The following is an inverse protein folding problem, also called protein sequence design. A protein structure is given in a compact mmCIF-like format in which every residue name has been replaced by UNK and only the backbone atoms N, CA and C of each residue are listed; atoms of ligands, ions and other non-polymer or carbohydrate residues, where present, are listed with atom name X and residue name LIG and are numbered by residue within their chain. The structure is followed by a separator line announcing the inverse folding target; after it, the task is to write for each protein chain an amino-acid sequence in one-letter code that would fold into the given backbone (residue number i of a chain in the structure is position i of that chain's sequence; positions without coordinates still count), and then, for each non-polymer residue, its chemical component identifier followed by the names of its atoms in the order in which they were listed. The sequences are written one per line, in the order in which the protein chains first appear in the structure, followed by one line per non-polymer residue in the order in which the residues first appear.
data_IF_794320344906
#
_entry.id   IF_794320344906
#
_cell.length_a   1.000
_cell.length_b   1.000
_cell.length_c   1.000
_cell.angle_alpha   90.00
_cell.angle_beta   90.00
_cell.angle_gamma   90.00
#
_symmetry.space_group_name_H-M   'P 1'
#
loop_
_entity.id
_entity.type
_entity.pdbx_description
1 polymer ?
#
# COMPACT_ATOMS: atom_id res chain seq x y z
N UNK A 1 -21.59 11.80 20.54
CA UNK A 1 -20.19 11.80 19.54
C UNK A 1 -19.67 11.77 19.73
N UNK A 2 -18.36 10.67 19.70
CA UNK A 2 -17.47 10.20 20.16
C UNK A 2 -16.45 11.02 19.56
N UNK A 3 -15.34 12.28 20.24
CA UNK A 3 -14.45 13.44 19.60
C UNK A 3 -13.86 12.18 19.05
N UNK A 4 -13.36 12.04 17.84
CA UNK A 4 -12.50 11.34 16.87
C UNK A 4 -11.26 11.81 17.49
N UNK A 5 -10.11 11.40 17.92
CA UNK A 5 -8.71 12.07 19.06
C UNK A 5 -7.82 11.44 18.34
N UNK A 6 -6.77 12.08 17.84
CA UNK A 6 -5.45 11.89 17.56
C UNK A 6 -4.65 11.25 18.50
N UNK A 7 -3.95 10.26 18.51
CA UNK A 7 -3.38 9.91 19.71
C UNK A 7 -2.04 10.64 19.35
N UNK A 8 -1.99 11.27 21.07
CA UNK A 8 -0.75 12.56 21.14
C UNK A 8 0.64 11.66 21.46
N UNK A 9 0.74 10.26 21.50
CA UNK A 9 2.22 9.71 21.59
C UNK A 9 2.41 9.21 19.88
N UNK A 10 1.46 8.81 19.32
CA UNK A 10 1.95 8.32 17.66
C UNK A 10 2.09 10.13 17.07
N UNK A 11 1.78 10.73 17.21
CA UNK A 11 2.01 12.11 16.75
C UNK A 11 3.90 12.77 17.30
N UNK A 12 3.65 12.62 18.28
CA UNK A 12 4.96 12.93 18.99
C UNK A 12 6.18 12.07 19.09
N UNK A 13 5.87 10.67 18.45
CA UNK A 13 6.70 9.35 17.85
C UNK A 13 6.99 9.75 16.42
N UNK A 14 5.85 9.75 15.80
CA UNK A 14 6.44 10.27 14.60
C UNK A 14 7.58 11.50 14.15
N UNK A 15 7.09 12.74 14.97
CA UNK A 15 7.65 13.76 14.59
C UNK A 15 8.75 13.73 15.09
N UNK A 16 9.04 12.71 16.26
CA UNK A 16 11.00 12.65 16.53
C UNK A 16 11.60 11.67 15.46
N UNK A 17 11.18 10.49 15.20
CA UNK A 17 11.41 9.85 14.13
C UNK A 17 11.57 10.24 12.91
N UNK A 18 11.16 10.92 12.48
CA UNK A 18 11.29 11.56 10.93
C UNK A 18 11.83 12.80 10.58
N UNK A 19 11.90 13.74 11.92
CA UNK A 19 12.99 15.15 12.05
C UNK A 19 14.41 13.76 12.77
N UNK A 20 14.60 13.04 13.03
CA UNK A 20 16.28 12.12 13.14
C UNK A 20 16.34 11.53 11.95
N UNK A 21 15.39 10.77 10.88
CA UNK A 21 15.94 10.26 10.10
C UNK A 21 16.17 10.69 8.69
N UNK A 22 15.10 11.50 8.52
CA UNK A 22 14.88 12.52 6.78
C UNK A 22 15.89 13.87 7.40
N UNK A 23 17.04 13.79 7.35
CA UNK A 23 17.71 14.64 6.62
C UNK A 23 17.75 14.71 5.23
N UNK A 24 18.26 16.56 4.92
CA UNK A 24 18.32 16.91 3.70
C UNK A 24 19.17 15.76 2.70
N UNK A 25 19.95 15.59 2.79
CA UNK A 25 20.87 14.50 2.52
C UNK A 25 20.59 13.02 2.17
N UNK A 26 19.60 12.17 3.22
CA UNK A 26 19.00 10.84 3.25
C UNK A 26 18.27 10.95 2.01
N UNK A 27 16.99 12.67 2.03
CA UNK A 27 16.37 12.17 0.97
C UNK A 27 16.70 12.61 -0.36
N UNK A 28 17.89 13.37 -0.54
CA UNK A 28 18.67 13.63 -1.73
C UNK A 28 18.60 11.98 -2.28
N UNK A 29 19.61 11.14 -1.32
CA UNK A 29 20.14 10.28 -1.29
C UNK A 29 18.63 8.93 -2.25
N UNK A 30 17.64 8.87 -1.32
CA UNK A 30 16.45 8.35 -2.02
C UNK A 30 16.10 9.05 -3.25
N UNK A 31 15.87 9.82 -3.29
CA UNK A 31 15.48 10.57 -4.72
C UNK A 31 16.41 9.64 -6.07
N UNK A 32 17.76 10.10 -5.33
CA UNK A 32 18.61 9.57 -6.44
C UNK A 32 18.86 7.66 -6.52
N UNK A 33 18.69 6.99 -5.72
CA UNK A 33 18.64 5.71 -5.58
C UNK A 33 16.64 5.37 -5.93
N UNK A 34 15.83 6.53 -5.95
CA UNK A 34 14.89 5.70 -6.45
C UNK A 34 14.00 4.59 -5.02
N UNK A 35 14.73 4.41 -4.14
CA UNK A 35 14.22 3.88 -2.93
C UNK A 35 15.03 4.26 -1.59
N UNK A 36 14.66 3.68 -0.28
CA UNK A 36 14.65 4.25 0.87
C UNK A 36 15.02 2.93 2.13
N UNK A 37 15.66 1.89 2.26
CA UNK A 37 15.72 1.06 2.95
C UNK A 37 15.86 1.27 4.23
N UNK A 38 16.60 1.84 4.50
CA UNK A 38 17.16 2.40 6.08
C UNK A 38 15.99 3.45 6.72
N UNK A 39 15.53 4.29 5.63
CA UNK A 39 14.07 4.89 6.10
C UNK A 39 12.97 3.65 6.28
N UNK A 40 12.77 3.11 5.59
CA UNK A 40 11.92 2.44 5.40
C UNK A 40 12.04 1.28 6.47
N UNK A 41 13.13 0.81 7.07
CA UNK A 41 12.98 -0.41 8.53
C UNK A 41 13.10 0.56 9.50
N UNK A 42 13.38 1.77 9.82
CA UNK A 42 13.10 2.32 10.60
C UNK A 42 11.44 2.78 11.21
N UNK A 43 10.61 2.92 9.80
CA UNK A 43 9.45 3.17 9.78
C UNK A 43 8.76 2.20 10.08
N UNK A 44 9.28 0.80 9.59
CA UNK A 44 8.16 0.12 9.53
C UNK A 44 8.57 -0.92 11.40
N UNK A 45 9.80 -0.52 11.98
CA UNK A 45 10.00 -0.91 13.21
C UNK A 45 9.18 -0.08 14.14
N UNK A 46 8.59 0.58 13.99
CA UNK A 46 7.42 2.01 14.62
C UNK A 46 6.02 1.04 14.95
N UNK A 47 6.03 -0.27 14.08
CA UNK A 47 4.58 -0.55 13.24
C UNK A 47 3.85 0.33 12.88
N UNK A 48 3.91 1.88 12.62
CA UNK A 48 3.14 2.57 11.45
C UNK A 48 3.00 2.21 10.11
N UNK A 49 2.99 1.27 9.47
CA UNK A 49 2.89 0.87 8.42
C UNK A 49 1.45 0.44 8.51
N UNK A 50 1.09 -0.67 9.64
CA UNK A 50 -0.32 -1.44 10.01
C UNK A 50 -0.98 -0.19 11.53
N UNK A 51 -0.61 0.94 11.52
CA UNK A 51 -1.08 1.60 12.15
C UNK A 51 -3.23 1.27 12.33
N UNK A 52 -3.46 1.39 11.05
CA UNK A 52 -4.87 1.27 11.27
C UNK A 52 -5.22 -0.10 11.11
N UNK A 53 -4.97 -1.09 11.10
CA UNK A 53 -5.13 -2.13 11.49
C UNK A 53 -4.90 -3.10 12.70
N UNK A 54 -6.58 -4.23 12.80
CA UNK A 54 -6.83 -4.59 13.63
C UNK A 54 -5.11 -5.66 14.39
N UNK A 55 -5.19 -5.59 15.33
CA UNK A 55 -3.99 -6.59 16.44
C UNK A 55 -3.79 -8.01 15.50
N UNK A 56 -4.94 -8.54 15.92
CA UNK A 56 -5.35 -10.52 15.41
C UNK A 56 -4.92 -10.78 13.79
N UNK A 57 -4.86 -9.25 13.00
CA UNK A 57 -4.48 -9.21 11.37
C UNK A 57 -2.63 -8.65 11.04
N UNK A 58 -2.15 -8.59 12.37
CA UNK A 58 -0.77 -8.35 12.23
C UNK A 58 -0.39 -6.78 12.51
N UNK A 59 -1.63 -5.75 12.53
CA UNK A 59 -1.79 -4.44 12.94
C UNK A 59 -1.42 -4.17 14.31
N UNK A 60 -1.19 -2.79 14.65
CA UNK A 60 -0.98 -2.19 15.57
C UNK A 60 -2.28 -1.60 16.42
N UNK A 61 -3.58 -1.88 16.06
CA UNK A 61 -4.44 -1.78 16.58
C UNK A 61 -5.52 -0.06 16.77
N UNK A 62 -4.50 0.75 16.01
CA UNK A 62 -4.81 2.17 16.16
C UNK A 62 -6.23 2.66 15.40
N UNK A 63 -6.12 3.64 14.36
CA UNK A 63 -7.34 4.22 13.95
C UNK A 63 -6.78 4.81 12.46
N UNK A 64 -7.89 4.93 11.49
CA UNK A 64 -7.60 5.84 10.26
C UNK A 64 -7.04 7.21 10.54
N UNK A 65 -7.59 7.65 11.36
CA UNK A 65 -7.17 9.14 11.71
C UNK A 65 -5.69 9.29 12.01
N UNK A 66 -5.34 8.16 12.92
CA UNK A 66 -3.54 8.06 13.76
C UNK A 66 -2.69 7.93 12.08
N UNK A 67 -3.25 6.70 11.29
CA UNK A 67 -2.81 6.73 10.22
C UNK A 67 -2.43 7.81 9.36
N UNK A 68 -3.71 8.41 9.49
CA UNK A 68 -3.69 9.77 8.29
C UNK A 68 -3.12 11.06 9.17
N UNK A 69 -2.76 10.77 10.29
CA UNK A 69 -1.82 12.20 11.01
C UNK A 69 -0.08 11.64 10.95
N UNK A 70 0.11 10.22 10.54
CA UNK A 70 1.44 9.84 10.60
C UNK A 70 1.90 10.34 8.90
N UNK A 71 1.13 10.10 8.25
CA UNK A 71 0.92 10.40 6.57
C UNK A 71 1.18 11.76 6.37
N UNK A 72 0.32 12.66 7.18
CA UNK A 72 0.74 14.05 7.27
C UNK A 72 2.25 14.52 7.48
N UNK A 73 2.39 14.02 8.68
CA UNK A 73 4.01 13.98 9.29
C UNK A 73 5.02 13.59 8.02
N UNK A 74 4.62 12.26 7.28
CA UNK A 74 5.46 11.77 6.51
C UNK A 74 5.50 13.35 5.14
N UNK A 75 4.34 13.27 4.86
CA UNK A 75 4.06 14.42 3.79
C UNK A 75 5.06 16.30 4.42
N UNK A 76 5.28 16.19 5.55
CA UNK A 76 5.74 17.87 6.00
C UNK A 76 7.36 17.20 6.18
N UNK A 77 7.77 16.18 6.58
CA UNK A 77 9.09 15.70 6.08
C UNK A 77 9.94 15.60 5.10
N UNK A 78 8.86 14.95 3.80
CA UNK A 78 9.14 14.18 2.96
C UNK A 78 9.93 13.19 2.89
N UNK A 79 9.50 12.38 3.77
CA UNK A 79 9.94 11.00 4.22
C UNK A 79 9.72 9.95 2.78
N UNK A 80 10.61 9.63 2.10
CA UNK A 80 10.38 9.31 0.51
C UNK A 80 10.20 7.24 0.85
N UNK A 81 9.43 6.94 1.12
CA UNK A 81 8.37 5.93 1.32
C UNK A 81 6.55 5.83 1.24
N UNK A 82 6.21 4.85 0.80
CA UNK A 82 5.18 4.04 0.29
C UNK A 82 4.05 4.14 1.31
N UNK A 83 3.89 4.90 1.84
CA UNK A 83 3.05 4.99 3.01
C UNK A 83 1.67 4.47 3.14
N UNK A 84 1.42 5.19 1.61
CA UNK A 84 -0.38 5.23 1.63
C UNK A 84 -0.65 3.85 0.80
N UNK A 85 0.56 3.56 0.13
CA UNK A 85 -0.08 2.29 -0.46
C UNK A 85 0.19 1.13 0.75
N UNK A 86 1.18 0.84 1.11
CA UNK A 86 1.12 -0.25 1.97
C UNK A 86 -0.24 0.02 2.61
N UNK A 87 0.01 0.88 3.88
CA UNK A 87 -0.91 0.91 5.13
C UNK A 87 -2.32 1.24 4.67
N UNK A 88 -2.50 2.50 4.09
CA UNK A 88 -4.15 2.84 3.82
C UNK A 88 -4.55 2.19 2.74
N UNK A 89 -3.92 1.62 1.54
CA UNK A 89 -4.55 1.13 1.20
C UNK A 89 -4.70 -0.58 0.65
N UNK A 90 -3.17 -0.63 0.45
CA UNK A 90 -2.70 -2.21 0.74
C UNK A 90 -3.32 -3.15 1.59
N UNK A 91 -2.13 -2.27 2.71
CA UNK A 91 -3.14 -3.96 3.62
C UNK A 91 -4.11 -3.67 4.54
N UNK A 92 -4.76 -2.54 4.11
CA UNK A 92 -6.34 -2.57 4.45
C UNK A 92 -7.29 -3.56 3.45
N UNK A 93 -7.03 -3.41 2.07
CA UNK A 93 -7.78 -4.29 1.62
C UNK A 93 -7.21 -5.97 1.59
N UNK A 94 -5.72 -6.01 2.36
CA UNK A 94 -5.69 -7.37 2.59
C UNK A 94 -6.10 -7.85 3.93
N UNK A 95 -5.96 -6.99 4.53
CA UNK A 95 -7.07 -6.96 5.73
C UNK A 95 -8.46 -7.61 6.23
N UNK A 96 -9.16 -6.84 5.13
CA UNK A 96 -10.30 -6.93 4.39
C UNK A 96 -10.83 -7.87 3.99
N UNK A 97 -10.07 -8.89 3.36
CA UNK A 97 -9.74 -9.87 2.61
C UNK A 97 -9.63 -11.01 3.63
N UNK A 98 -9.01 -11.14 5.15
CA UNK A 98 -8.58 -11.50 5.78
C UNK A 98 -7.27 -12.53 5.62
N UNK A 99 -6.12 -11.86 4.78
CA UNK A 99 -4.56 -11.90 4.44
C UNK A 99 -4.10 -11.46 5.87
N UNK A 100 -2.32 -12.70 6.29
CA UNK A 100 -1.80 -11.98 6.66
C UNK A 100 -1.14 -10.67 6.06
N UNK A 101 -0.21 -9.98 6.96
CA UNK A 101 0.63 -8.61 6.46
C UNK A 101 1.24 -9.03 6.35
N UNK A 102 1.76 -8.63 4.98
CA UNK A 102 3.70 -8.93 4.85
C UNK A 102 4.50 -7.98 5.95
N UNK A 103 5.83 -8.55 5.84
CA UNK A 103 6.23 -7.35 6.74
C UNK A 103 6.88 -7.00 5.30
N UNK A 104 7.26 -6.62 4.37
CA UNK A 104 7.67 -5.88 3.42
C UNK A 104 6.66 -4.61 2.93
N UNK A 105 6.63 -3.84 1.78
CA UNK A 105 6.23 -2.97 1.38
C UNK A 105 4.56 -3.82 0.65
N UNK A 106 3.52 -3.29 0.64
CA UNK A 106 2.19 -3.74 -0.21
C UNK A 106 1.97 -2.63 -1.12
N UNK A 107 1.91 -2.92 -2.29
CA UNK A 107 1.53 -2.04 -3.52
C UNK A 107 0.01 -1.67 -3.65
N UNK A 108 -0.64 -1.35 -4.63
CA UNK A 108 -2.01 -1.52 -5.12
C UNK A 108 -2.05 -0.88 -6.60
N UNK A 109 -3.35 -1.81 -7.33
CA UNK A 109 -2.91 -1.34 -8.58
C UNK A 109 -4.31 -0.39 -8.51
N UNK A 110 -3.69 1.32 -9.15
CA UNK A 110 -4.49 2.10 -9.13
C UNK A 110 -5.84 2.01 -9.90
N UNK A 111 -5.43 1.36 -11.02
CA UNK A 111 -6.92 0.97 -11.88
C UNK A 111 -6.65 -0.75 -12.34
N UNK A 112 -7.62 -1.30 -12.61
CA UNK A 112 -7.42 -2.47 -13.39
C UNK A 112 -7.53 -2.33 -14.68
N UNK A 113 -7.64 -1.47 -15.77
CA UNK A 113 -7.40 -1.00 -16.50
C UNK A 113 -8.17 -1.89 -17.57
N UNK A 114 -8.21 -1.75 -19.19
CA UNK A 114 -8.42 -2.43 -20.57
C UNK A 114 -7.72 -4.06 -20.38
N UNK A 115 -6.43 -3.97 -20.06
CA UNK A 115 -5.66 -4.26 -20.20
C UNK A 115 -5.20 -5.92 -19.48
N UNK A 116 -6.09 -5.58 -18.45
CA UNK A 116 -5.68 -6.59 -17.28
C UNK A 116 -7.06 -7.58 -17.25
N UNK A 117 -6.82 -8.87 -17.29
CA UNK A 117 -7.71 -10.38 -17.27
C UNK A 117 -7.56 -10.90 -16.03
N UNK A 118 -8.28 -11.49 -15.41
CA UNK A 118 -8.53 -11.99 -14.41
C UNK A 118 -9.50 -13.24 -14.38
N UNK A 119 -8.96 -14.34 -13.84
CA UNK A 119 -10.15 -15.23 -14.54
C UNK A 119 -10.12 -16.39 -12.94
N UNK A 120 -11.04 -16.03 -12.17
CA UNK A 120 -11.62 -17.24 -11.01
C UNK A 120 -11.20 -18.73 -11.64
N UNK A 121 -10.79 -19.10 -10.90
CA UNK A 121 -10.52 -21.02 -11.25
C UNK A 121 -10.52 -21.77 -9.22
N UNK A 122 -11.50 -21.71 -8.90
CA UNK A 122 -12.11 -22.56 -8.28
C UNK A 122 -11.41 -21.54 -6.83
N UNK A 123 -9.94 -22.20 -5.75
CA UNK A 123 -9.86 -21.10 -4.95
C UNK A 123 -8.69 -20.29 -5.44
N UNK A 124 -8.31 -19.91 -6.47
CA UNK A 124 -7.48 -18.89 -6.75
C UNK A 124 -8.21 -18.50 -8.37
N UNK A 125 -7.12 -17.36 -8.58
CA UNK A 125 -7.26 -16.85 -9.81
C UNK A 125 -6.33 -17.11 -10.21
N UNK A 126 -6.18 -16.62 -12.09
CA UNK A 126 -4.61 -16.46 -12.97
C UNK A 126 -4.92 -15.12 -13.45
N UNK A 127 -4.38 -14.43 -13.13
CA UNK A 127 -4.46 -12.90 -14.24
C UNK A 127 -2.84 -12.49 -15.13
N UNK A 128 -3.95 -11.96 -15.84
CA UNK A 128 -2.70 -11.79 -17.16
C UNK A 128 -2.74 -10.63 -17.84
N UNK A 129 -1.66 -10.00 -18.66
CA UNK A 129 -1.85 -8.22 -19.10
C UNK A 129 -1.30 -7.78 -18.53
N UNK A 130 -0.62 -6.31 -18.50
CA UNK A 130 -0.35 -5.31 -18.21
C UNK A 130 -1.00 -4.28 -17.21
N UNK A 131 -0.79 -3.73 -16.30
CA UNK A 131 -1.11 -2.88 -15.43
C UNK A 131 0.35 -1.59 -15.41
N UNK A 132 -0.22 -0.26 -15.50
CA UNK A 132 0.73 0.79 -15.92
C UNK A 132 0.48 1.74 -14.64
N UNK A 133 1.71 2.38 -13.84
CA UNK A 133 1.47 3.40 -13.18
C UNK A 133 1.61 2.79 -11.62
N UNK A 134 1.72 1.14 -11.62
CA UNK A 134 1.76 0.93 -10.40
C UNK A 134 2.70 1.48 -9.55
N UNK A 135 2.50 2.21 -8.29
CA UNK A 135 3.16 3.19 -7.57
C UNK A 135 3.74 1.53 -6.89
N UNK A 136 5.48 2.22 -6.87
CA UNK A 136 6.32 1.59 -5.82
C UNK A 136 6.11 0.19 -6.16
N UNK A 137 5.75 -0.56 -7.31
CA UNK A 137 6.18 -2.00 -7.39
C UNK A 137 7.46 -2.51 -7.53
N UNK A 138 8.42 -2.20 -7.78
CA UNK A 138 9.66 -2.89 -8.33
C UNK A 138 10.58 -2.72 -6.60
N UNK A 139 9.65 -2.65 -5.40
CA UNK A 139 10.00 -2.25 -4.04
C UNK A 139 9.48 -3.55 -3.50
N UNK A 140 7.80 -3.73 -3.85
CA UNK A 140 7.10 -4.53 -3.24
C UNK A 140 7.13 -6.00 -2.93
N UNK A 141 6.88 -6.37 -1.98
CA UNK A 141 6.51 -7.48 -1.72
C UNK A 141 5.42 -8.24 -2.14
N UNK A 142 4.46 -7.59 -1.96
CA UNK A 142 2.68 -7.93 -2.80
C UNK A 142 2.11 -7.06 -3.18
N UNK A 143 1.55 -7.22 -4.26
CA UNK A 143 0.71 -6.42 -5.14
C UNK A 143 -0.96 -6.75 -4.64
N UNK A 144 -1.71 -5.88 -3.61
CA UNK A 144 -2.95 -6.55 -3.56
C UNK A 144 -3.86 -5.74 -4.98
N UNK A 145 -4.38 -6.45 -4.80
CA UNK A 145 -5.57 -6.27 -6.49
C UNK A 145 -7.42 -6.08 -5.96
N UNK A 146 -7.96 -5.45 -5.88
CA UNK A 146 -9.47 -4.99 -5.86
C UNK A 146 -9.82 -5.55 -7.19
N UNK A 147 -10.63 -6.60 -7.50
CA UNK A 147 -11.03 -6.63 -8.80
C UNK A 147 -12.92 -7.26 -8.40
N UNK A 148 -13.83 -7.38 -9.29
CA UNK A 148 -15.04 -7.65 -9.53
C UNK A 148 -15.54 -8.84 -10.14
N UNK A 149 -15.81 -9.86 -9.82
CA UNK A 149 -16.33 -11.10 -10.98
C UNK A 149 -18.01 -11.42 -10.20
N UNK A 150 -18.85 -11.71 -10.86
CA UNK A 150 -19.89 -12.59 -10.54
C UNK A 150 -20.76 -11.91 -9.76
N UNK A 151 -20.81 -10.44 -9.49
CA UNK A 151 -21.53 -9.50 -8.34
C UNK A 151 -21.25 -9.51 -7.55
N UNK A 152 -19.65 -9.84 -7.28
CA UNK A 152 -18.82 -9.81 -6.14
C UNK A 152 -17.82 -8.92 -6.01
N UNK A 153 -17.15 -8.37 -4.88
CA UNK A 153 -15.59 -7.68 -5.23
C UNK A 153 -14.85 -8.82 -4.00
N UNK A 154 -13.75 -8.94 -4.60
CA UNK A 154 -12.64 -9.76 -4.06
C UNK A 154 -10.96 -8.65 -3.93
N UNK A 155 -10.14 -9.24 -2.98
CA UNK A 155 -9.02 -8.61 -3.34
C UNK A 155 -8.34 -10.30 -3.65
N UNK A 156 -7.38 -9.91 -4.52
CA UNK A 156 -6.06 -11.08 -4.41
C UNK A 156 -4.45 -10.37 -4.12
N UNK A 157 -4.19 -11.25 -3.28
CA UNK A 157 -2.70 -11.07 -2.88
C UNK A 157 -1.88 -11.52 -3.93
N UNK A 158 -0.80 -11.01 -4.60
CA UNK A 158 -0.19 -11.04 -5.84
C UNK A 158 1.33 -11.02 -5.30
N UNK A 159 2.17 -11.91 -5.30
CA UNK A 159 3.68 -11.85 -5.04
C UNK A 159 4.23 -10.89 -5.79
N UNK A 160 4.70 -9.95 -6.28
CA UNK A 160 5.51 -9.03 -6.93
C UNK A 160 6.72 -9.55 -7.46
N UNK A 161 6.97 -10.52 -6.76
CA UNK A 161 7.91 -11.60 -7.73
C UNK A 161 7.85 -12.43 -8.91
N UNK A 162 6.38 -12.64 -8.97
CA UNK A 162 6.09 -13.22 -9.85
C UNK A 162 5.67 -12.62 -10.77
N UNK A 163 5.98 -11.28 -11.57
CA UNK A 163 5.19 -10.35 -12.13
C UNK A 163 6.75 -10.00 -12.92
N UNK A 164 6.43 -9.49 -14.05
CA UNK A 164 7.70 -8.77 -14.82
C UNK A 164 7.30 -7.33 -14.64
N UNK A 165 8.50 -6.69 -13.97
CA UNK A 165 8.35 -5.37 -13.29
C UNK A 165 9.19 -4.24 -13.99
N UNK A 166 8.66 -3.66 -15.07
CA UNK A 166 9.04 -2.70 -15.55
C UNK A 166 9.17 -1.08 -14.63
N UNK A 167 10.63 -0.38 -14.86
CA UNK A 167 11.16 0.14 -13.94
C UNK A 167 10.29 1.80 -14.84
N UNK A 168 9.36 2.49 -14.19
CA UNK A 168 9.31 3.79 -14.84
C UNK A 168 9.46 5.09 -13.88
N UNK A 169 9.04 6.27 -13.63
CA UNK A 169 8.57 7.13 -12.74
C UNK A 169 7.53 8.15 -13.01
N UNK A 170 7.68 8.45 -12.08
CA UNK A 170 6.51 10.22 -12.27
C UNK A 170 7.65 11.02 -12.48
N UNK A 171 6.53 12.37 -12.54
CA UNK A 171 7.21 13.51 -12.93
C UNK A 171 8.23 14.17 -11.14
N UNK A 172 7.60 13.94 -10.57
CA UNK A 172 8.09 13.69 -8.84
C UNK A 172 9.74 12.92 -8.81
N UNK A 173 9.87 12.08 -9.47
CA UNK A 173 11.27 11.07 -9.41
C UNK A 173 9.93 9.62 -8.92
N UNK A 174 9.34 9.52 -8.34
CA UNK A 174 8.47 8.41 -7.62
C UNK A 174 8.31 7.37 -8.60
N UNK A 175 8.70 6.17 -8.00
CA UNK A 175 8.03 4.44 -8.64
C UNK A 175 6.77 4.87 -9.15
N UNK A 176 6.56 4.58 -10.53
CA UNK A 176 5.42 4.17 -10.89
C UNK A 176 5.13 3.45 -12.37
N UNK A 177 5.85 1.92 -11.81
CA UNK A 177 6.14 0.84 -12.71
C UNK A 177 4.72 0.26 -13.66
N UNK A 178 5.43 -0.42 -14.32
CA UNK A 178 4.71 -1.42 -15.15
C UNK A 178 4.71 -2.62 -14.92
N UNK A 179 3.70 -3.19 -14.33
CA UNK A 179 3.57 -4.66 -14.25
C UNK A 179 2.57 -5.50 -14.98
N UNK A 180 3.80 -6.52 -15.57
CA UNK A 180 2.99 -7.21 -16.60
C UNK A 180 3.45 -8.97 -15.86
N UNK A 181 1.78 -9.39 -15.91
CA UNK A 181 1.11 -10.82 -15.64
C UNK A 181 1.41 -11.53 -16.53
N UNK A 182 1.88 -12.58 -16.63
CA UNK A 182 1.87 -13.90 -17.35
C UNK A 182 1.70 -14.62 -16.76
N UNK A 183 0.14 -15.34 -16.79
CA UNK A 183 -0.73 -16.17 -16.64
C UNK A 183 -0.19 -16.32 -14.87
N UNK A 184 0.22 -15.04 -13.91
CA UNK A 184 0.26 -14.95 -12.45
C UNK A 184 -1.25 -15.84 -11.86
N UNK A 185 -0.35 -16.86 -10.85
CA UNK A 185 -1.41 -17.47 -9.99
C UNK A 185 -1.12 -17.12 -8.58
N UNK A 186 -2.35 -17.00 -8.31
CA UNK A 186 -2.61 -16.12 -6.81
C UNK A 186 -3.92 -16.38 -5.67
N UNK A 187 -3.88 -16.31 -4.63
CA UNK A 187 -4.89 -16.41 -3.69
C UNK A 187 -5.81 -15.44 -3.63
N UNK A 188 -6.96 -15.61 -3.54
CA UNK A 188 -8.12 -14.43 -3.14
C UNK A 188 -9.25 -14.61 -2.38
N UNK A 189 -9.50 -13.69 -1.63
CA UNK A 189 -10.39 -13.80 -0.67
C UNK A 189 -12.19 -12.88 -1.69
N UNK A 190 -13.20 -13.15 -0.95
CA UNK A 190 -14.22 -12.31 -0.89
C UNK A 190 -14.03 -10.96 -0.20
N UNK A 191 -14.29 -9.85 -0.47
CA UNK A 191 -14.59 -9.28 0.77
C UNK A 191 -16.02 -8.35 0.62
N UNK A 192 -16.38 -7.39 1.92
CA UNK A 192 -17.48 -6.82 1.79
C UNK A 192 -18.05 -6.67 0.76
N UNK A 193 -19.51 -5.94 0.15
CA UNK A 193 -20.07 -5.66 -1.26
C UNK A 193 -19.92 -3.98 -0.88
N UNK A 194 -19.04 -3.24 0.25
CA UNK A 194 -18.87 -1.95 1.01
C UNK A 194 -17.40 -1.45 0.40
N UNK A 195 -16.46 -2.90 0.16
CA UNK A 195 -15.09 -2.47 -0.47
C UNK A 195 -15.03 -2.74 -1.93
N UNK A 196 -15.86 -1.63 -2.89
CA UNK A 196 -15.72 -1.11 -3.96
C UNK A 196 -14.49 -0.07 -4.79
N UNK A 197 -14.68 -0.01 -5.81
CA UNK A 197 -13.89 0.92 -6.30
C UNK A 197 -13.85 2.61 -6.16
N UNK A 198 -15.15 2.58 -5.58
CA UNK A 198 -15.22 4.18 -4.88
C UNK A 198 -15.10 4.15 -3.72
N UNK A 199 -15.34 3.10 -2.59
CA UNK A 199 -14.37 3.13 -1.54
C UNK A 199 -12.65 3.27 -1.43
N UNK A 200 -11.88 2.44 -2.45
CA UNK A 200 -10.90 2.60 -2.82
C UNK A 200 -10.25 3.92 -3.99
N UNK A 201 -11.05 4.37 -4.14
CA UNK A 201 -10.78 5.75 -4.69
C UNK A 201 -10.95 7.16 -3.39
N UNK A 202 -12.31 6.64 -2.82
CA UNK A 202 -12.09 7.76 -1.97
C UNK A 202 -11.03 7.80 -1.00
N UNK A 203 -10.66 6.43 -0.34
CA UNK A 203 -9.65 5.97 0.76
C UNK A 203 -8.22 6.60 -0.13
N UNK A 204 -7.79 6.38 -0.94
CA UNK A 204 -7.21 6.81 -1.78
C UNK A 204 -7.12 8.69 -1.80
N UNK A 205 -7.82 9.28 -1.93
CA UNK A 205 -8.06 10.45 -2.01
C UNK A 205 -7.85 10.85 -0.42
N UNK A 206 -8.31 10.50 0.63
CA UNK A 206 -7.94 10.80 1.86
C UNK A 206 -6.50 10.80 1.84
N UNK A 207 -5.62 9.65 1.66
CA UNK A 207 -4.22 9.69 1.44
C UNK A 207 -3.22 10.60 0.57
N UNK A 208 -4.16 11.80 0.27
CA UNK A 208 -3.62 13.07 -0.31
C UNK A 208 -3.66 14.23 0.71
N UNK A 209 -3.76 14.19 1.70
CA UNK A 209 -3.78 15.50 2.52
C UNK A 209 -2.10 15.78 2.37
#
# INVERSE_FOLDING_TARGET
MTELIVDELITQTANRLFSEICSHEAIQNAETAGEAPEIWAAYTETGFPWISIDENLGGSGGTLLDALEVLRLIGYYAVPVPAAETGILGGWLLSEAGFQLPEGIVTVLPDQGPDLAIKVDGSQVSITGSAIRVPWARSAEIIAILFHDDGNNYVASVQASDCVITPMTNMAGEPRDTVRFDGVVSSYAEVSAAIDAQSFRLRGALSRV
#
